data_IF_665212258027
#
_entry.id   IF_665212258027
#
_cell.length_a   1.000
_cell.length_b   1.000
_cell.length_c   1.000
_cell.angle_alpha   90.00
_cell.angle_beta   90.00
_cell.angle_gamma   90.00
#
_symmetry.space_group_name_H-M   'P 1'
#
loop_
_entity.id
_entity.type
_entity.pdbx_description
1 polymer ?
#
# COMPACT_ATOMS: atom_id res chain seq x y z
N UNK A 1 -1.67 -11.57 -9.20
CA UNK A 1 -3.28 -11.93 -10.01
C UNK A 1 -3.32 -10.37 -11.13
N UNK A 2 -3.26 -9.54 -11.89
CA UNK A 2 -3.76 -8.50 -12.41
C UNK A 2 -5.08 -8.73 -13.15
N UNK A 3 -5.90 -7.93 -12.48
CA UNK A 3 -7.30 -7.81 -13.12
C UNK A 3 -7.21 -6.56 -14.20
N UNK A 4 -7.14 -6.62 -15.63
CA UNK A 4 -7.24 -5.87 -16.48
C UNK A 4 -8.25 -5.20 -16.56
N UNK A 5 -9.38 -5.29 -16.10
CA UNK A 5 -10.46 -3.77 -16.35
C UNK A 5 -10.55 -3.36 -15.23
N UNK A 6 -11.49 -1.89 -14.93
CA UNK A 6 -11.98 -1.67 -13.98
C UNK A 6 -12.98 -2.82 -13.32
N UNK A 7 -13.46 -2.33 -11.98
CA UNK A 7 -14.42 -3.32 -11.15
C UNK A 7 -15.37 -2.58 -11.25
N UNK A 8 -16.10 -3.13 -12.67
CA UNK A 8 -17.65 -2.69 -12.46
C UNK A 8 -18.68 -3.30 -12.42
N UNK A 9 -18.42 -4.43 -11.71
CA UNK A 9 -19.45 -6.10 -11.29
C UNK A 9 -18.62 -6.84 -10.23
N UNK A 10 -20.25 -7.62 -9.33
CA UNK A 10 -19.82 -8.16 -8.66
C UNK A 10 -18.53 -9.16 -9.12
N UNK A 11 -18.68 -10.10 -10.07
CA UNK A 11 -17.70 -10.99 -10.55
C UNK A 11 -16.37 -10.31 -10.81
N UNK A 12 -15.68 -9.25 -11.34
CA UNK A 12 -14.74 -8.43 -10.92
C UNK A 12 -14.31 -8.10 -9.71
N UNK A 13 -15.46 -7.95 -8.50
CA UNK A 13 -14.98 -7.37 -7.45
C UNK A 13 -14.55 -9.17 -6.82
N UNK A 14 -15.49 -9.76 -6.86
CA UNK A 14 -14.90 -11.48 -6.71
C UNK A 14 -13.53 -11.76 -6.89
N UNK A 15 -12.83 -11.13 -8.14
CA UNK A 15 -11.95 -11.92 -8.56
C UNK A 15 -10.82 -11.30 -8.18
N UNK A 16 -10.70 -9.98 -8.02
CA UNK A 16 -10.13 -9.04 -7.01
C UNK A 16 -10.33 -9.80 -5.45
N UNK A 17 -10.88 -9.75 -5.01
CA UNK A 17 -10.98 -10.31 -3.37
C UNK A 17 -10.36 -11.76 -3.38
N UNK A 18 -10.25 -12.46 -4.09
CA UNK A 18 -9.33 -13.70 -4.04
C UNK A 18 -8.00 -13.38 -4.75
N UNK A 19 -7.85 -12.47 -5.47
CA UNK A 19 -6.27 -12.30 -6.06
C UNK A 19 -5.41 -11.84 -4.56
N UNK A 20 -6.41 -10.85 -3.54
CA UNK A 20 -6.34 -9.94 -2.94
C UNK A 20 -5.64 -10.94 -1.28
N UNK A 21 -6.79 -11.91 -1.64
CA UNK A 21 -6.26 -13.27 -0.34
C UNK A 21 -5.84 -12.83 1.16
N UNK A 22 -5.21 -13.44 1.42
CA UNK A 22 -4.57 -12.57 2.71
C UNK A 22 -3.74 -11.51 2.91
N UNK A 23 -3.66 -11.45 1.81
CA UNK A 23 -2.37 -10.28 1.60
C UNK A 23 -3.14 -8.53 1.91
N UNK A 24 -1.99 -7.62 2.04
CA UNK A 24 -2.36 -6.00 2.25
C UNK A 24 -3.08 -4.95 0.96
N UNK A 25 -2.34 -5.78 -0.18
CA UNK A 25 -2.29 -5.02 -1.37
C UNK A 25 -2.42 -5.85 -2.34
N UNK A 26 -3.01 -5.65 -3.45
CA UNK A 26 -3.12 -6.11 -5.15
C UNK A 26 -3.09 -5.40 -6.16
N UNK A 27 -2.16 -5.36 -6.65
CA UNK A 27 -1.79 -4.75 -7.81
C UNK A 27 -3.37 -5.24 -9.26
N UNK A 28 -3.47 -4.12 -9.66
CA UNK A 28 -4.68 -4.01 -11.15
C UNK A 28 -3.81 -3.92 -12.38
N UNK A 29 -3.90 -4.65 -13.06
CA UNK A 29 -2.68 -4.57 -14.72
C UNK A 29 -3.40 -2.65 -14.95
N UNK A 30 -2.70 -2.28 -15.38
CA UNK A 30 -3.10 -0.71 -16.19
C UNK A 30 -3.99 -0.01 -15.25
N UNK A 31 -4.41 -0.31 -14.05
CA UNK A 31 -5.05 0.78 -12.98
C UNK A 31 -5.01 1.16 -11.82
N UNK A 32 -3.59 0.33 -10.82
CA UNK A 32 -3.36 1.01 -9.61
C UNK A 32 -3.28 -0.24 -8.60
N UNK A 33 -3.05 0.22 -7.91
CA UNK A 33 -3.62 -0.82 -6.44
C UNK A 33 -5.05 -1.04 -5.80
N UNK A 34 -5.18 -1.63 -4.92
CA UNK A 34 -6.27 -1.92 -4.16
C UNK A 34 -5.75 -2.28 -2.74
N UNK A 35 -5.67 -1.71 -1.40
CA UNK A 35 -4.85 -1.91 -0.53
C UNK A 35 -5.83 -2.17 0.79
N UNK A 36 -5.71 -3.08 1.67
CA UNK A 36 -6.97 -3.33 2.62
C UNK A 36 -6.07 -3.10 3.89
N UNK A 37 -7.11 -2.73 4.95
CA UNK A 37 -6.73 -2.76 6.47
C UNK A 37 -7.48 -2.79 7.73
N UNK A 38 -7.18 -2.83 8.92
CA UNK A 38 -7.91 -2.52 9.77
C UNK A 38 -8.71 -1.76 10.18
N UNK A 39 -8.06 -0.19 9.65
CA UNK A 39 -8.16 0.97 10.61
C UNK A 39 -8.42 2.23 8.71
N UNK A 40 -8.93 3.11 8.81
CA UNK A 40 -8.16 3.92 7.44
C UNK A 40 -6.62 4.14 7.85
N UNK A 41 -6.39 4.68 9.38
CA UNK A 41 -5.06 5.25 9.66
C UNK A 41 -3.87 4.47 8.84
N UNK A 42 -4.21 2.51 9.15
CA UNK A 42 -3.65 1.37 8.19
C UNK A 42 -3.65 1.50 6.87
N UNK A 43 -5.16 1.64 6.64
CA UNK A 43 -5.08 1.90 4.97
C UNK A 43 -4.22 2.88 4.27
N UNK A 44 -4.04 3.66 4.96
CA UNK A 44 -3.80 5.38 4.07
C UNK A 44 -2.11 5.05 4.52
N UNK A 45 -1.72 4.28 5.49
CA UNK A 45 -0.06 4.15 5.56
C UNK A 45 0.71 3.12 5.16
N UNK A 46 -0.36 2.04 4.35
CA UNK A 46 0.33 1.48 3.28
C UNK A 46 0.13 1.95 2.06
N UNK A 47 -1.16 2.18 1.81
CA UNK A 47 -1.00 2.81 0.04
C UNK A 47 0.21 3.76 0.19
N UNK A 48 0.65 4.48 1.37
CA UNK A 48 1.69 5.81 1.32
C UNK A 48 3.03 4.79 0.47
N UNK A 49 2.92 3.87 1.65
CA UNK A 49 4.29 3.16 1.66
C UNK A 49 4.53 2.11 0.82
N UNK A 50 3.62 1.64 -0.27
CA UNK A 50 3.57 0.76 -1.25
C UNK A 50 4.30 1.58 -2.33
N UNK A 51 3.92 2.64 -2.32
CA UNK A 51 4.33 3.77 -3.69
C UNK A 51 5.70 4.09 -3.26
N UNK A 52 5.84 4.00 -1.95
CA UNK A 52 7.64 4.57 -1.12
C UNK A 52 8.22 3.94 -2.08
N UNK A 53 7.91 1.97 -1.52
CA UNK A 53 8.96 0.99 -1.43
C UNK A 53 8.73 0.70 -2.94
N UNK A 54 7.58 0.80 -3.42
CA UNK A 54 8.05 0.95 -5.09
C UNK A 54 9.16 1.11 -5.96
N UNK A 55 9.37 2.56 -5.76
CA UNK A 55 10.14 3.25 -5.84
C UNK A 55 11.44 3.11 -5.55
N UNK A 56 11.92 3.14 -4.37
CA UNK A 56 12.69 2.71 -3.76
C UNK A 56 13.02 1.11 -4.24
N UNK A 57 12.34 -0.33 -4.96
CA UNK A 57 12.66 -1.14 -5.59
C UNK A 57 13.15 -0.79 -7.01
N UNK A 58 12.58 0.37 -7.40
CA UNK A 58 13.14 0.33 -8.75
C UNK A 58 14.33 0.91 -8.77
N UNK A 59 15.00 1.94 -7.83
CA UNK A 59 16.04 2.52 -6.88
C UNK A 59 17.53 1.46 -7.66
N UNK A 60 16.40 0.22 -6.45
CA UNK A 60 17.85 -0.51 -5.74
C UNK A 60 17.94 -1.98 -7.18
N UNK A 61 17.55 -1.54 -8.06
CA UNK A 61 17.24 -2.73 -9.08
C UNK A 61 18.40 -2.50 -10.10
N UNK A 62 18.34 -0.91 -9.99
CA UNK A 62 19.35 -0.12 -11.18
C UNK A 62 21.02 -0.51 -10.59
N UNK A 63 21.40 -0.37 -8.94
CA UNK A 63 22.31 -0.46 -8.85
C UNK A 63 22.68 -2.31 -8.40
N UNK A 64 21.92 -2.85 -8.73
CA UNK A 64 22.17 -4.67 -9.03
C UNK A 64 21.24 -5.24 -8.28
N UNK A 65 21.37 -6.84 -7.96
CA UNK A 65 20.42 -7.69 -7.25
C UNK A 65 20.17 -7.32 -6.01
N UNK A 66 18.68 -7.53 -6.04
CA UNK A 66 17.61 -7.14 -5.08
C UNK A 66 17.58 -8.18 -3.74
N UNK A 67 18.29 -7.96 -2.61
CA UNK A 67 17.72 -8.95 -1.40
C UNK A 67 16.85 -8.82 -0.54
N UNK A 68 15.53 -9.55 -0.94
CA UNK A 68 14.43 -9.06 -0.25
C UNK A 68 14.09 -9.69 0.75
N UNK A 69 13.24 -9.13 1.75
CA UNK A 69 13.22 -9.20 3.24
C UNK A 69 12.62 -10.69 3.25
N UNK A 70 12.90 -11.75 4.17
CA UNK A 70 12.20 -13.01 4.47
C UNK A 70 10.92 -12.56 5.32
N UNK A 71 10.25 -14.22 5.55
CA UNK A 71 8.82 -13.70 6.00
C UNK A 71 8.57 -12.90 7.72
N UNK A 72 9.74 -13.98 8.33
CA UNK A 72 9.96 -13.16 9.91
C UNK A 72 10.38 -11.82 10.06
N UNK A 73 11.15 -11.43 9.06
CA UNK A 73 11.55 -9.72 8.67
C UNK A 73 10.71 -9.05 8.24
N UNK A 74 9.58 -9.11 7.33
CA UNK A 74 8.66 -8.72 6.93
C UNK A 74 7.32 -8.53 8.06
N UNK A 75 7.22 -9.54 8.90
CA UNK A 75 6.19 -10.01 10.26
C UNK A 75 6.82 -8.46 11.34
N UNK A 76 8.20 -8.62 11.49
CA UNK A 76 8.64 -8.10 12.44
C UNK A 76 8.54 -6.62 12.18
N UNK A 77 8.78 -6.10 10.62
CA UNK A 77 8.62 -4.85 10.16
C UNK A 77 7.06 -4.29 10.19
N UNK A 78 6.40 -5.25 9.90
CA UNK A 78 4.71 -5.00 9.79
C UNK A 78 4.26 -4.24 11.33
N UNK A 79 4.48 -4.91 12.59
CA UNK A 79 4.25 -4.83 13.46
C UNK A 79 5.18 -3.52 14.18
N UNK A 80 6.14 -3.35 14.41
CA UNK A 80 6.90 -2.37 14.23
C UNK A 80 6.36 -1.03 13.51
N UNK A 81 5.70 -1.06 12.59
CA UNK A 81 4.89 -0.41 11.94
C UNK A 81 3.54 0.38 12.37
N UNK A 82 2.82 -0.90 12.59
CA UNK A 82 1.70 -0.83 12.71
C UNK A 82 1.68 -0.24 14.22
N UNK A 83 2.64 0.05 15.56
CA UNK A 83 3.22 0.71 16.79
C UNK A 83 3.39 2.04 16.55
N UNK A 84 3.36 2.62 15.12
CA UNK A 84 4.32 3.66 14.52
C UNK A 84 2.56 4.62 13.97
N UNK A 85 1.75 4.14 13.93
CA UNK A 85 0.78 4.39 12.84
C UNK A 85 0.49 5.99 13.16
N UNK A 86 0.02 6.23 14.35
CA UNK A 86 -0.11 7.77 14.83
C UNK A 86 0.50 8.72 14.60
N UNK A 87 1.95 8.67 14.54
CA UNK A 87 3.09 9.55 14.44
C UNK A 87 2.91 9.80 12.64
N UNK A 88 2.99 8.88 11.92
CA UNK A 88 2.35 9.52 10.59
C UNK A 88 1.53 9.85 10.57
N UNK A 89 0.27 9.43 10.77
CA UNK A 89 -0.91 10.04 10.26
C UNK A 89 -1.27 11.18 10.72
N UNK A 90 -0.67 11.49 12.17
CA UNK A 90 -0.46 12.91 12.86
C UNK A 90 -0.15 14.17 12.11
N UNK A 91 0.90 13.88 11.81
CA UNK A 91 2.22 14.44 10.45
C UNK A 91 1.00 14.57 9.48
N UNK A 92 0.20 13.63 8.78
CA UNK A 92 -0.17 14.09 7.32
C UNK A 92 -1.41 14.64 7.77
N UNK A 93 -2.45 14.20 8.39
CA UNK A 93 -3.19 15.28 9.20
C UNK A 93 -2.62 16.91 9.15
N UNK A 94 -2.00 17.39 9.86
CA UNK A 94 -1.16 18.24 10.28
C UNK A 94 -1.01 19.08 8.49
N UNK A 95 0.12 18.58 7.41
CA UNK A 95 0.14 18.87 6.50
C UNK A 95 -1.26 19.26 5.88
N UNK A 96 -2.25 18.72 5.89
CA UNK A 96 -3.40 18.76 5.22
C UNK A 96 -4.25 20.24 5.65
N UNK A 97 -3.89 20.90 7.02
CA UNK A 97 -4.40 21.95 7.23
C UNK A 97 -3.42 23.04 6.74
N UNK A 98 -2.62 23.10 6.60
CA UNK A 98 -1.76 24.04 5.90
C UNK A 98 -1.69 24.08 4.67
N UNK A 99 -2.84 23.17 3.59
CA UNK A 99 -3.69 23.28 2.25
C UNK A 99 -4.27 24.65 2.61
N UNK A 100 -4.30 25.63 1.58
CA UNK A 100 -5.56 26.19 0.98
C UNK A 100 -6.49 25.55 0.39
N UNK A 101 -7.32 25.48 0.82
CA UNK A 101 -8.51 24.51 0.45
C UNK A 101 -9.31 25.91 -0.69
N UNK A 102 -9.43 26.98 -0.35
CA UNK A 102 -10.23 27.37 -0.92
C UNK A 102 -9.11 28.16 -2.19
N UNK A 103 -8.34 27.43 -2.91
CA UNK A 103 -8.17 27.95 -4.46
C UNK A 103 -8.92 27.00 -5.24
#
# INVERSE_FOLDING_TARGET
MCIRDSISSSYLGAALARSLGRHSCVLMRGHGSTVVGTSLQQVVYRAIYAEVNAKLQLGAQALGEITFLNAEEAQLSSDMNDGQLPRSWNLWVRRLGEIDLDR
#
